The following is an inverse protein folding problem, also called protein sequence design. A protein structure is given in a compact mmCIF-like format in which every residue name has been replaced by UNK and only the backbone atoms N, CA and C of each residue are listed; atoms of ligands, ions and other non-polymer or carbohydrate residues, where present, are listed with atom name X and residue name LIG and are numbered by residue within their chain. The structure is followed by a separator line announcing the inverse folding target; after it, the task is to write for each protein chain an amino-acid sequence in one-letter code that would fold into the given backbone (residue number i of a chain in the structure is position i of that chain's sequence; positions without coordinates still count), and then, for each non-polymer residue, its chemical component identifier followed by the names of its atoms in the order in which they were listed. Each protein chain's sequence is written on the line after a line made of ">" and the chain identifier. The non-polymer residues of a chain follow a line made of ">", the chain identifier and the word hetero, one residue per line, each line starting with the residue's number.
data_IF_413927088699
#
_entry.id   IF_413927088699
#
_cell.length_a   1.000
_cell.length_b   1.000
_cell.length_c   1.000
_cell.angle_alpha   90.00
_cell.angle_beta   90.00
_cell.angle_gamma   90.00
#
_symmetry.space_group_name_H-M   'P 1'
#
loop_
_entity.id
_entity.type
_entity.pdbx_description
1 polymer ?
#
# COMPACT_ATOMS: atom_id res chain seq x y z
N UNK A 1 -3.96 -3.22 3.40
CA UNK A 1 -3.94 -2.33 2.41
C UNK A 1 -3.76 -3.29 1.21
N UNK A 2 -2.66 -4.18 1.47
CA UNK A 2 -2.52 -5.27 0.41
C UNK A 2 -3.42 -6.31 0.03
N UNK A 3 -5.01 -6.77 0.85
CA UNK A 3 -5.92 -7.01 0.03
C UNK A 3 -6.33 -6.81 -1.29
N UNK A 4 -6.36 -5.49 -1.54
CA UNK A 4 -6.81 -4.85 -2.36
C UNK A 4 -6.15 -5.43 -4.05
N UNK A 5 -4.83 -6.05 -3.71
CA UNK A 5 -3.72 -6.55 -4.97
C UNK A 5 -4.22 -8.22 -5.03
N UNK A 6 -4.52 -8.85 -3.88
CA UNK A 6 -4.88 -10.30 -4.21
C UNK A 6 -5.26 -11.02 -5.43
N UNK A 7 -4.72 -11.62 -6.01
CA UNK A 7 -5.03 -12.57 -7.45
C UNK A 7 -5.67 -11.43 -8.25
N UNK A 8 -5.21 -9.82 -8.68
CA UNK A 8 -5.65 -9.50 -9.56
C UNK A 8 -4.52 -9.74 -10.99
N UNK A 9 -5.02 -9.71 -11.93
CA UNK A 9 -3.94 -9.97 -13.33
C UNK A 9 -3.43 -9.13 -13.68
N UNK A 10 -2.37 -9.55 -14.67
CA UNK A 10 -1.40 -8.51 -14.82
C UNK A 10 -2.20 -7.31 -15.49
N UNK A 11 -3.70 -7.66 -16.36
CA UNK A 11 -4.24 -6.71 -17.17
C UNK A 11 -4.64 -5.45 -16.12
N UNK A 12 -4.62 -5.46 -14.51
CA UNK A 12 -5.28 -4.08 -13.88
C UNK A 12 -4.29 -3.71 -13.58
N UNK A 13 -3.25 -3.73 -13.93
CA UNK A 13 -1.65 -2.56 -13.56
C UNK A 13 -2.41 -1.46 -14.55
N UNK A 14 -2.66 -2.07 -15.34
CA UNK A 14 -2.72 -0.81 -16.94
C UNK A 14 -4.53 -0.33 -16.85
N UNK A 15 -5.37 -0.75 -15.81
CA UNK A 15 -6.87 0.10 -15.70
C UNK A 15 -6.90 0.74 -14.97
N UNK A 16 -8.01 1.94 -15.55
CA UNK A 16 -8.19 1.65 -17.06
C UNK A 16 -7.86 2.27 -17.91
N UNK A 17 -8.13 1.65 -19.29
CA UNK A 17 -6.77 1.68 -20.37
C UNK A 17 -6.91 3.00 -20.84
N UNK A 18 -6.33 4.02 -21.43
CA UNK A 18 -6.22 5.12 -21.58
C UNK A 18 -6.31 6.72 -20.78
N UNK A 19 -6.33 5.69 -19.18
CA UNK A 19 -6.49 6.62 -18.13
C UNK A 19 -5.09 7.16 -17.66
N UNK A 20 -4.44 8.73 -17.44
CA UNK A 20 -3.44 8.66 -16.70
C UNK A 20 -3.09 8.40 -15.40
N UNK A 21 -4.53 7.96 -14.60
CA UNK A 21 -4.32 7.69 -13.32
C UNK A 21 -4.60 5.68 -12.98
N UNK A 22 -3.63 5.15 -13.90
CA UNK A 22 -3.41 3.96 -13.66
C UNK A 22 -3.70 3.00 -12.22
N UNK A 23 -4.11 1.89 -12.11
CA UNK A 23 -4.05 0.93 -11.00
C UNK A 23 -2.81 0.97 -10.61
N UNK A 24 -1.54 0.88 -12.16
CA UNK A 24 0.04 0.55 -11.80
C UNK A 24 0.51 2.08 -11.05
N UNK A 25 0.17 3.40 -11.45
CA UNK A 25 0.39 4.56 -11.25
C UNK A 25 -0.50 4.57 -9.60
N UNK A 26 -1.32 4.84 -9.47
CA UNK A 26 -1.15 4.57 -8.26
C UNK A 26 -0.83 3.91 -7.15
N UNK A 27 -0.43 2.72 -7.31
CA UNK A 27 0.51 1.59 -6.73
C UNK A 27 1.80 1.95 -6.18
N UNK A 28 1.98 2.53 -7.55
CA UNK A 28 3.83 3.18 -7.37
C UNK A 28 3.93 4.26 -6.73
N UNK A 29 3.04 5.06 -7.13
CA UNK A 29 2.57 6.49 -5.49
C UNK A 29 2.63 5.86 -4.64
N UNK A 30 1.78 4.79 -4.16
CA UNK A 30 1.70 4.14 -2.81
C UNK A 30 3.30 4.08 -2.21
N UNK A 31 4.02 3.46 -3.04
CA UNK A 31 5.15 2.39 -2.95
C UNK A 31 6.17 3.97 -2.60
N UNK A 32 6.29 4.97 -3.37
CA UNK A 32 6.94 6.39 -2.99
C UNK A 32 6.65 6.83 -1.86
N UNK A 33 5.51 6.81 -1.35
CA UNK A 33 4.57 7.35 0.24
C UNK A 33 5.30 6.34 1.11
N UNK A 34 5.43 5.03 0.87
CA UNK A 34 6.38 4.49 2.25
C UNK A 34 7.77 4.57 2.10
N UNK A 35 8.62 4.45 0.73
CA UNK A 35 9.86 5.41 0.71
C UNK A 35 9.74 6.38 1.64
N UNK A 36 9.17 7.41 0.96
CA UNK A 36 9.05 8.81 1.55
C UNK A 36 8.69 8.51 2.83
N UNK A 37 8.17 7.56 3.90
CA UNK A 37 7.92 7.44 5.33
C UNK A 37 9.43 7.11 5.91
N UNK A 38 9.68 6.40 5.27
CA UNK A 38 11.38 6.11 6.17
C UNK A 38 12.42 6.87 6.03
N UNK A 39 12.13 8.17 4.62
CA UNK A 39 13.31 9.21 5.03
C UNK A 39 12.70 10.40 6.20
N UNK A 40 11.31 10.44 6.14
CA UNK A 40 10.93 11.00 7.44
C UNK A 40 11.26 10.54 8.93
N UNK A 41 11.05 9.38 8.82
CA UNK A 41 11.84 8.61 9.98
C UNK A 41 12.88 8.95 10.46
N UNK A 42 13.55 9.21 9.48
CA UNK A 42 15.32 9.54 9.23
C UNK A 42 15.76 10.87 9.27
N UNK A 43 14.84 11.63 9.10
CA UNK A 43 14.69 13.15 9.59
C UNK A 43 15.53 13.91 7.96
N UNK A 44 15.26 13.06 6.92
CA UNK A 44 15.80 13.83 5.82
C UNK A 44 14.79 13.27 4.79
N UNK A 45 13.12 13.70 4.69
CA UNK A 45 12.40 13.47 3.64
C UNK A 45 12.97 13.77 2.17
N UNK A 46 12.66 13.14 2.01
CA UNK A 46 13.18 13.40 0.75
C UNK A 46 12.50 12.57 -0.61
N UNK A 47 11.45 13.11 -1.66
CA UNK A 47 10.21 12.91 -2.65
C UNK A 47 11.03 12.07 -3.40
N UNK A 48 10.43 10.92 -4.34
CA UNK A 48 10.52 10.31 -5.68
C UNK A 48 9.38 9.96 -6.19
N UNK A 49 9.72 10.43 -7.42
CA UNK A 49 7.88 9.92 -8.28
C UNK A 49 8.39 8.60 -9.47
N UNK A 50 8.30 7.88 -9.47
CA UNK A 50 8.33 6.53 -9.35
C UNK A 50 7.75 6.12 -10.96
N UNK A 51 8.17 5.65 -11.76
CA UNK A 51 7.39 5.39 -12.92
C UNK A 51 7.16 3.39 -12.53
N UNK A 52 5.63 3.93 -12.91
CA UNK A 52 4.79 2.03 -12.66
C UNK A 52 6.02 1.03 -13.04
N UNK A 53 5.59 0.44 -12.39
CA UNK A 53 6.92 -1.70 -12.88
C UNK A 53 5.55 -2.44 -13.56
N UNK A 54 5.76 -3.47 -13.91
CA UNK A 54 4.87 -4.19 -14.35
C UNK A 54 4.15 -5.01 -13.24
N UNK A 55 2.79 -5.06 -13.24
CA UNK A 55 2.20 -5.28 -12.37
C UNK A 55 2.28 -6.17 -11.17
N UNK A 56 2.86 -7.21 -11.16
CA UNK A 56 3.85 -8.22 -10.40
C UNK A 56 4.62 -7.40 -9.53
N UNK A 57 5.51 -6.88 -10.27
CA UNK A 57 6.42 -5.92 -9.92
C UNK A 57 6.41 -4.90 -8.81
N UNK A 58 4.91 -4.86 -9.41
CA UNK A 58 4.51 -3.26 -8.31
C UNK A 58 4.10 -3.73 -7.31
N UNK A 59 3.71 -4.90 -7.23
CA UNK A 59 2.82 -5.43 -5.99
C UNK A 59 4.14 -5.74 -5.11
N UNK A 60 5.14 -6.65 -5.69
CA UNK A 60 6.20 -6.93 -4.84
C UNK A 60 7.33 -5.91 -4.13
N UNK A 61 7.19 -4.12 -4.88
CA UNK A 61 7.55 -3.55 -4.46
C UNK A 61 6.77 -2.89 -3.36
N UNK A 62 5.30 -2.78 -3.87
CA UNK A 62 5.21 -1.83 -2.30
C UNK A 62 5.19 -3.06 -1.17
N UNK A 63 5.12 -4.39 -1.39
CA UNK A 63 5.53 -4.83 -0.04
C UNK A 63 6.86 -4.77 0.76
N UNK A 64 7.89 -4.51 0.05
CA UNK A 64 8.88 -4.48 0.12
C UNK A 64 8.95 -3.10 0.57
N UNK A 65 8.75 -1.88 0.62
CA UNK A 65 8.66 -0.13 0.80
C UNK A 65 7.80 -0.44 2.06
N UNK A 66 6.84 -0.63 1.68
CA UNK A 66 5.89 -1.04 3.14
C UNK A 66 6.81 -2.24 4.46
N UNK A 67 7.07 -2.83 3.97
CA UNK A 67 8.32 -3.69 5.08
C UNK A 67 9.41 -3.21 5.51
N UNK A 68 9.83 -2.26 4.67
CA UNK A 68 11.12 -1.52 5.21
C UNK A 68 10.84 -0.27 5.47
N UNK A 69 9.25 0.65 5.60
CA UNK A 69 8.92 1.12 6.89
C UNK A 69 7.83 0.24 7.86
N UNK A 70 7.80 -0.45 7.81
CA UNK A 70 7.72 -1.67 9.13
C UNK A 70 9.05 -1.67 9.90
N UNK A 71 9.95 -2.12 9.29
CA UNK A 71 11.49 -2.65 10.13
C UNK A 71 11.69 -1.45 10.55
N UNK A 72 11.82 -0.58 10.07
CA UNK A 72 12.31 1.03 10.68
C UNK A 72 12.12 1.33 11.70
N UNK A 73 10.32 1.41 11.62
CA UNK A 73 9.57 1.60 13.18
C UNK A 73 9.53 0.54 14.03
N UNK A 74 10.00 -0.45 13.73
CA UNK A 74 10.55 -1.35 14.58
C UNK A 74 11.71 -1.09 15.46
N UNK A 75 12.71 -0.76 14.82
CA UNK A 75 14.04 -0.15 14.96
C UNK A 75 13.90 1.21 16.22
N UNK A 76 13.57 2.33 15.72
CA UNK A 76 13.26 3.65 16.32
C UNK A 76 12.50 4.65 16.39
N UNK A 77 10.99 3.53 16.58
CA UNK A 77 9.69 4.14 16.61
C UNK A 77 9.85 5.42 15.56
N UNK A 78 9.16 6.70 15.40
CA UNK A 78 8.59 7.59 14.75
C UNK A 78 10.24 8.57 14.45
N UNK A 79 11.56 7.82 14.92
CA UNK A 79 12.52 8.42 14.47
C UNK A 79 12.49 10.32 14.87
N UNK A 80 12.83 11.06 13.78
CA UNK A 80 12.99 12.21 13.75
C UNK A 80 11.62 12.99 13.44
N UNK A 81 10.51 11.69 13.15
CA UNK A 81 9.12 12.48 12.81
C UNK A 81 8.53 12.09 14.03
N UNK A 82 6.88 12.35 13.89
CA UNK A 82 5.39 12.29 15.25
C UNK A 82 4.90 10.99 14.23
N UNK A 83 4.14 10.10 15.22
CA UNK A 83 3.46 9.23 14.66
C UNK A 83 2.27 9.82 14.30
N UNK A 84 1.57 11.36 14.54
CA UNK A 84 0.62 12.31 13.87
C UNK A 84 1.12 12.41 12.42
N UNK A 85 2.26 13.22 12.23
CA UNK A 85 3.38 13.05 11.05
C UNK A 85 2.71 11.50 10.04
N UNK A 86 3.72 11.06 10.12
CA UNK A 86 3.60 9.57 9.71
C UNK A 86 2.35 9.37 9.29
N UNK A 87 1.57 9.55 9.99
CA UNK A 87 -0.18 8.89 10.14
C UNK A 87 -0.76 9.67 9.10
N UNK A 88 -0.98 10.93 9.53
CA UNK A 88 -1.55 12.29 8.45
C UNK A 88 -1.12 12.41 7.05
N UNK A 89 0.55 12.05 6.76
CA UNK A 89 1.01 12.16 5.86
C UNK A 89 0.50 10.68 5.25
N UNK A 90 2.12 9.85 4.64
CA UNK A 90 1.99 8.97 4.34
C UNK A 90 0.94 7.65 4.56
N UNK A 91 0.89 7.69 5.45
CA UNK A 91 -0.27 6.28 6.00
C UNK A 91 -1.78 6.59 5.13
N UNK A 92 -2.42 7.63 6.03
CA UNK A 92 -3.15 8.55 5.53
C UNK A 92 -3.85 8.33 3.67
N UNK A 93 -2.53 9.04 3.07
CA UNK A 93 -2.60 9.80 1.95
C UNK A 93 -2.47 7.68 1.42
N UNK A 94 -1.79 6.72 1.23
CA UNK A 94 -1.91 5.33 0.86
C UNK A 94 -2.93 4.93 1.22
N UNK A 95 -4.27 5.03 2.44
CA UNK A 95 -5.36 4.70 2.67
C UNK A 95 -6.38 5.12 1.68
N UNK A 96 -6.22 6.36 1.04
CA UNK A 96 -6.78 7.29 0.21
C UNK A 96 -6.55 6.27 -1.22
N UNK A 97 -5.88 6.09 -1.73
CA UNK A 97 -5.55 5.62 -2.46
C UNK A 97 -5.42 4.00 -2.66
N UNK A 98 -5.78 3.33 -1.58
CA UNK A 98 -6.16 1.72 -1.51
C UNK A 98 -8.06 1.39 -1.63
N UNK A 99 -8.26 3.14 -1.31
CA UNK A 99 -9.59 3.24 -1.96
C UNK A 99 -9.86 3.36 -3.27
N UNK A 100 -9.21 4.29 -3.67
CA UNK A 100 -9.00 4.27 -5.42
C UNK A 100 -9.33 2.94 -6.04
N UNK A 101 -7.99 2.12 -5.99
CA UNK A 101 -7.69 0.79 -6.28
C UNK A 101 -9.12 -0.35 -6.38
N UNK A 102 -9.40 -0.06 -4.73
CA UNK A 102 -10.82 -1.14 -4.69
C UNK A 102 -11.87 -0.40 -5.67
N UNK A 103 -11.75 0.61 -5.66
CA UNK A 103 -13.15 1.15 -6.47
C UNK A 103 -13.11 0.51 -8.02
N UNK A 104 -11.01 0.87 -8.60
CA UNK A 104 -11.05 0.71 -10.18
C UNK A 104 -11.20 -1.15 -9.96
N UNK A 105 -10.64 -1.99 -9.11
CA UNK A 105 -10.87 -3.34 -8.61
C UNK A 105 -12.18 -3.77 -9.47
N UNK A 106 -13.25 -2.97 -8.57
CA UNK A 106 -15.00 -3.34 -8.84
C UNK A 106 -15.38 -3.14 -10.37
N UNK A 107 -14.64 -1.77 -11.01
CA UNK A 107 -15.24 -1.59 -12.09
C UNK A 107 -14.54 -2.06 -13.23
N UNK A 108 -13.12 -3.00 -13.16
CA UNK A 108 -12.91 -3.74 -13.58
C UNK A 108 -13.33 -5.14 -13.90
N UNK A 109 -14.58 -5.36 -12.60
CA UNK A 109 -15.01 -6.47 -12.77
C UNK A 109 -14.19 -7.85 -11.89
N UNK A 110 -13.61 -7.42 -10.88
CA UNK A 110 -12.88 -8.25 -10.24
C UNK A 110 -13.24 -8.36 -8.67
N UNK A 111 -13.80 -9.11 -8.53
CA UNK A 111 -14.21 -9.20 -6.97
C UNK A 111 -13.51 -9.58 -6.13
N UNK A 112 -13.50 -8.85 -4.59
CA UNK A 112 -13.17 -9.14 -4.07
C UNK A 112 -13.89 -9.06 -2.48
N UNK A 113 -13.33 -10.08 -1.15
CA UNK A 113 -14.29 -10.36 0.14
C UNK A 113 -13.83 -9.19 0.44
N UNK A 114 -15.13 -8.92 1.54
CA UNK A 114 -15.36 -8.29 2.40
C UNK A 114 -14.15 -8.65 3.70
N UNK A 115 -14.00 -7.58 4.42
CA UNK A 115 -13.75 -8.02 6.33
C UNK A 115 -14.04 -6.97 6.77
N UNK A 116 -14.21 -7.56 8.14
CA UNK A 116 -13.53 -6.89 8.91
C UNK A 116 -12.49 -6.20 9.68
N UNK A 117 -11.69 -5.09 9.22
CA UNK A 117 -10.43 -4.82 9.97
C UNK A 117 -10.43 -4.66 11.50
N UNK A 118 -12.07 -4.30 11.94
CA UNK A 118 -11.61 -4.09 13.90
C UNK A 118 -11.57 -5.55 14.11
N UNK A 119 -11.51 -6.95 13.96
CA UNK A 119 -11.62 -7.93 13.67
C UNK A 119 -10.44 -8.56 13.16
N UNK A 120 -9.95 -8.29 12.46
CA UNK A 120 -8.39 -9.11 11.61
C UNK A 120 -7.56 -8.96 12.78
N UNK A 121 -6.96 -10.06 12.21
CA UNK A 121 -5.24 -10.61 13.10
C UNK A 121 -4.87 -9.70 12.49
N UNK A 122 -3.94 -8.25 13.33
CA UNK A 122 -3.31 -7.76 12.93
C UNK A 122 -2.34 -8.11 13.86
N UNK A 123 -0.61 -8.18 12.85
CA UNK A 123 0.27 -8.81 14.33
C UNK A 123 1.75 -7.72 13.43
N UNK A 124 2.30 -6.77 14.31
CA UNK A 124 3.91 -6.35 13.99
C UNK A 124 4.68 -7.11 13.22
N UNK A 125 5.70 -7.09 11.81
CA UNK A 125 6.42 -7.86 11.24
C UNK A 125 5.06 -8.92 10.05
N UNK A 126 4.48 -8.26 10.37
CA UNK A 126 3.41 -9.29 9.12
C UNK A 126 2.67 -8.22 8.24
N UNK A 127 3.69 -7.74 6.90
CA UNK A 127 3.61 -6.92 6.23
C UNK A 127 2.99 -7.28 5.12
N UNK A 128 3.73 -8.31 4.16
CA UNK A 128 3.72 -9.23 3.52
C UNK A 128 2.75 -9.81 2.84
N UNK A 129 2.36 -10.42 1.54
CA UNK A 129 0.89 -10.90 1.03
C UNK A 129 0.59 -12.24 1.42
N UNK A 130 1.80 -13.26 2.40
CA UNK A 130 0.91 -13.73 3.56
C UNK A 130 0.09 -13.41 4.59
N UNK A 131 -1.26 -13.17 4.50
CA UNK A 131 -1.99 -12.12 5.80
C UNK A 131 -2.87 -13.58 5.92
N UNK A 132 -3.12 -13.59 7.65
CA UNK A 132 -4.19 -13.86 8.30
C UNK A 132 -5.50 -13.73 7.41
N UNK A 133 -5.73 -15.11 7.43
CA UNK A 133 -7.53 -15.40 6.69
C UNK A 133 -8.28 -14.50 7.62
N UNK A 134 -9.47 -13.87 6.98
CA UNK A 134 -10.33 -13.09 7.45
C UNK A 134 -11.11 -13.74 8.60
N UNK A 135 -11.01 -13.16 10.09
CA UNK A 135 -11.78 -13.81 10.73
C UNK A 135 -13.12 -13.46 10.78
N UNK A 136 -13.81 -12.68 10.07
CA UNK A 136 -15.29 -12.46 9.90
C UNK A 136 -15.31 -11.54 8.51
N UNK A 137 -15.87 -12.02 7.89
CA UNK A 137 -16.68 -11.31 6.65
C UNK A 137 -18.18 -10.62 6.99
N UNK A 138 -18.31 -9.38 6.00
CA UNK A 138 -19.63 -8.81 6.19
C UNK A 138 -20.08 -8.54 4.62
#
# INVERSE_FOLDING_TARGET
>A
MGKVLRDTPETFGGYPEGDPQTAGKILAHVGDLMDWAVTMVDGKPAWTDSAPLPWQEEIARFYRTLGAFDARLAEVGAGASTAEKLFQGPIADALTHTGQLAMLRRLAGLKMKGENYYQADVAVGRVGPEQTAPRREF
#
